data_IF_124360211368
#
_entry.id   IF_124360211368
#
_cell.length_a   1.000
_cell.length_b   1.000
_cell.length_c   1.000
_cell.angle_alpha   90.00
_cell.angle_beta   90.00
_cell.angle_gamma   90.00
#
_symmetry.space_group_name_H-M   'P 1'
#
loop_
_entity.id
_entity.type
_entity.pdbx_description
1 polymer ?
#
# COMPACT_ATOMS: atom_id res chain seq x y z
N UNK A 1 -9.02 -21.97 2.57
CA UNK A 1 -8.68 -21.40 2.92
C UNK A 1 -7.08 -21.77 3.93
N UNK A 2 -7.18 -22.29 4.75
CA UNK A 2 -6.19 -22.92 5.00
C UNK A 2 -5.20 -23.52 4.21
N UNK A 3 -5.83 -24.51 2.94
CA UNK A 3 -4.59 -25.00 1.42
C UNK A 3 -4.02 -24.15 0.98
N UNK A 4 -5.24 -23.00 0.49
CA UNK A 4 -4.36 -22.15 -0.24
C UNK A 4 -3.24 -21.16 0.27
N UNK A 5 -3.05 -21.14 2.04
CA UNK A 5 -1.62 -20.12 2.45
C UNK A 5 -1.02 -21.42 2.57
N UNK A 6 -0.80 -22.55 3.15
CA UNK A 6 -0.01 -23.68 3.09
C UNK A 6 0.55 -23.73 1.58
N UNK A 7 -0.10 -23.92 0.62
CA UNK A 7 0.58 -23.75 -0.94
C UNK A 7 1.71 -23.06 -1.17
N UNK A 8 0.84 -21.28 -0.63
CA UNK A 8 1.26 -20.10 -0.46
C UNK A 8 2.60 -19.93 0.03
N UNK A 9 2.95 -20.58 1.24
CA UNK A 9 4.07 -20.90 2.38
C UNK A 9 5.18 -21.71 2.21
N UNK A 10 4.97 -22.60 0.73
CA UNK A 10 5.20 -23.62 0.38
C UNK A 10 6.26 -23.17 -1.08
N UNK A 11 5.18 -22.66 -1.94
CA UNK A 11 6.44 -21.66 -2.98
C UNK A 11 6.94 -20.90 -2.32
N UNK A 12 6.66 -19.61 -1.33
CA UNK A 12 7.32 -18.30 -1.58
C UNK A 12 8.66 -18.73 -1.65
N UNK A 13 9.54 -19.36 -0.69
CA UNK A 13 10.57 -19.73 -0.50
C UNK A 13 11.68 -20.01 -2.04
N UNK A 14 10.20 -20.05 -2.87
CA UNK A 14 11.38 -20.45 -3.99
C UNK A 14 11.37 -19.57 -5.02
N UNK A 15 10.79 -18.25 -4.55
CA UNK A 15 10.38 -17.04 -5.60
C UNK A 15 11.73 -16.37 -5.43
N UNK A 16 12.08 -15.52 -6.53
CA UNK A 16 13.42 -15.05 -6.62
C UNK A 16 12.76 -13.82 -6.11
N UNK A 17 13.35 -13.15 -4.54
CA UNK A 17 12.87 -11.77 -3.94
C UNK A 17 12.84 -10.77 -4.83
N UNK A 18 14.11 -10.49 -5.78
CA UNK A 18 14.29 -9.35 -6.68
C UNK A 18 13.01 -9.07 -7.68
N UNK A 19 12.36 -9.79 -8.07
CA UNK A 19 11.21 -10.33 -9.03
C UNK A 19 10.12 -9.77 -8.77
N UNK A 20 10.03 -9.96 -7.00
CA UNK A 20 8.53 -9.88 -6.56
C UNK A 20 8.20 -8.12 -6.61
N UNK A 21 6.89 -8.32 -6.67
CA UNK A 21 6.35 -6.23 -6.71
C UNK A 21 4.87 -6.92 -5.79
N UNK A 22 4.79 -6.20 -4.90
CA UNK A 22 3.54 -6.25 -3.95
C UNK A 22 3.07 -5.59 -4.21
N UNK A 23 1.60 -5.19 -4.33
CA UNK A 23 0.91 -3.81 -4.79
C UNK A 23 -0.34 -4.52 -3.42
N UNK A 24 -0.64 -2.55 -2.79
CA UNK A 24 -1.94 -2.68 -2.46
C UNK A 24 -1.93 -1.06 -2.20
N UNK A 25 -3.68 -1.04 -1.51
CA UNK A 25 -3.82 0.16 -1.50
C UNK A 25 -4.31 0.71 0.34
N UNK A 26 -3.87 2.02 0.45
CA UNK A 26 -4.17 2.16 2.16
C UNK A 26 -4.91 3.76 2.21
N UNK A 27 -5.92 3.99 3.03
CA UNK A 27 -6.61 5.21 2.82
C UNK A 27 -5.92 5.97 4.20
N UNK A 28 -5.46 7.01 3.64
CA UNK A 28 -4.64 8.26 4.78
C UNK A 28 -6.16 9.13 4.81
N UNK A 29 -5.14 10.04 5.51
CA UNK A 29 -6.66 11.23 5.83
C UNK A 29 -6.22 12.70 6.84
N UNK A 30 -6.78 13.52 6.65
CA UNK A 30 -6.19 14.75 7.36
C UNK A 30 -6.33 14.88 8.99
N UNK A 31 -7.48 14.06 9.43
CA UNK A 31 -7.36 14.25 10.48
C UNK A 31 -6.80 13.23 11.69
N UNK A 32 -5.57 12.52 11.16
CA UNK A 32 -4.86 11.85 10.97
C UNK A 32 -3.97 11.74 12.29
N UNK A 33 -3.55 11.59 14.07
CA UNK A 33 -3.50 11.90 14.96
C UNK A 33 -2.41 10.76 15.35
N UNK A 34 -1.36 10.60 15.92
CA UNK A 34 -1.08 9.86 17.28
C UNK A 34 -1.97 9.43 17.98
N UNK A 35 -2.01 7.66 18.25
CA UNK A 35 -3.04 7.16 18.74
C UNK A 35 -2.56 6.97 19.90
N UNK A 36 -1.13 6.82 20.60
CA UNK A 36 -0.71 7.05 21.67
C UNK A 36 0.41 7.88 22.44
N UNK A 37 0.54 8.29 23.48
CA UNK A 37 1.73 9.35 23.88
C UNK A 37 2.33 8.04 25.18
N UNK A 38 3.14 9.17 25.81
CA UNK A 38 3.90 9.16 27.03
C UNK A 38 3.31 10.17 28.32
N UNK A 39 3.05 10.41 29.32
CA UNK A 39 2.81 11.32 30.25
C UNK A 39 3.55 10.30 31.55
N UNK A 40 4.06 10.98 32.77
CA UNK A 40 4.35 10.81 33.89
C UNK A 40 3.14 9.33 34.83
N UNK A 41 3.28 8.73 35.10
CA UNK A 41 3.11 7.44 36.09
C UNK A 41 2.00 8.44 36.92
N UNK A 42 0.59 7.82 37.13
CA UNK A 42 -0.31 8.52 38.07
C UNK A 42 -0.99 9.41 37.48
N UNK A 43 -0.11 10.52 36.23
CA UNK A 43 -1.30 11.54 35.89
C UNK A 43 -2.12 11.09 34.04
N UNK A 44 -3.34 11.86 33.79
CA UNK A 44 -3.82 11.61 32.45
C UNK A 44 -2.84 11.97 31.34
N UNK A 45 -2.75 11.57 30.22
CA UNK A 45 -2.69 12.14 29.11
C UNK A 45 -3.85 12.69 28.80
N UNK A 46 -3.36 14.28 28.33
CA UNK A 46 -4.31 15.03 27.39
C UNK A 46 -3.86 15.54 26.37
N UNK A 47 -3.99 15.32 25.14
CA UNK A 47 -4.05 15.98 23.60
C UNK A 47 -5.03 16.15 22.95
N UNK A 48 -4.72 17.34 22.21
CA UNK A 48 -5.65 17.78 21.38
C UNK A 48 -5.95 16.92 20.07
N UNK A 49 -7.26 16.96 19.41
CA UNK A 49 -7.02 15.78 18.26
C UNK A 49 -8.19 16.92 17.27
N UNK A 50 -7.79 16.67 16.01
CA UNK A 50 -8.94 17.00 15.27
C UNK A 50 -10.05 17.14 15.57
N UNK A 51 -10.80 17.68 15.33
CA UNK A 51 -12.05 17.76 15.25
C UNK A 51 -13.32 18.43 14.22
N UNK A 52 -14.42 18.22 13.54
CA UNK A 52 -14.75 18.35 12.64
C UNK A 52 -14.89 17.59 10.91
N UNK A 53 -15.12 17.69 10.05
CA UNK A 53 -15.23 17.50 9.11
C UNK A 53 -13.29 17.45 8.46
N UNK A 54 -13.03 15.73 8.12
CA UNK A 54 -12.16 15.10 7.67
C UNK A 54 -12.11 14.68 5.98
N UNK A 55 -11.17 14.90 4.98
CA UNK A 55 -11.10 14.06 4.01
C UNK A 55 -10.45 12.95 4.19
N UNK A 56 -10.82 12.50 3.41
CA UNK A 56 -9.87 10.59 3.46
C UNK A 56 -9.36 10.93 1.59
N UNK A 57 -8.47 10.05 1.85
CA UNK A 57 -7.48 9.84 0.67
C UNK A 57 -7.04 8.61 0.36
N UNK A 58 -7.25 7.54 -0.99
CA UNK A 58 -6.77 6.32 -0.69
C UNK A 58 -4.83 7.04 -1.64
N UNK A 59 -4.05 5.89 -1.11
CA UNK A 59 -2.47 5.82 -1.45
C UNK A 59 -2.82 4.74 -2.46
N UNK A 60 -2.02 4.17 -3.59
CA UNK A 60 -1.65 2.83 -3.88
C UNK A 60 0.08 2.66 -4.20
N UNK A 61 0.35 1.93 -4.10
CA UNK A 61 2.17 1.97 -4.18
C UNK A 61 2.15 0.65 -4.83
N UNK A 62 3.45 0.19 -5.58
CA UNK A 62 4.20 -1.54 -5.41
C UNK A 62 5.56 -1.03 -4.27
N UNK A 63 5.60 -2.40 -3.98
CA UNK A 63 6.76 -2.28 -2.94
C UNK A 63 7.64 -3.71 -3.54
N UNK A 64 8.96 -3.42 -3.56
CA UNK A 64 10.06 -4.09 -4.25
C UNK A 64 11.14 -4.17 -3.30
N UNK A 65 12.24 -5.06 -3.56
CA UNK A 65 13.00 -5.11 -2.83
C UNK A 65 14.05 -3.75 -2.56
N UNK A 66 14.06 -2.93 -3.58
CA UNK A 66 14.93 -1.77 -3.35
C UNK A 66 13.79 -0.73 -3.14
N UNK A 67 12.58 -0.80 -2.75
CA UNK A 67 11.67 0.55 -2.29
C UNK A 67 10.39 0.28 -2.88
N UNK A 68 9.49 1.44 -2.65
CA UNK A 68 8.48 1.70 -3.32
C UNK A 68 8.60 1.94 -4.82
N UNK A 69 7.70 1.67 -5.47
CA UNK A 69 7.49 1.78 -7.24
C UNK A 69 5.83 2.49 -7.37
N UNK A 70 5.89 2.92 -8.77
CA UNK A 70 4.43 3.58 -9.08
C UNK A 70 3.52 3.76 -7.74
N UNK A 71 3.75 5.28 -6.72
CA UNK A 71 2.91 5.51 -5.85
C UNK A 71 2.41 6.51 -6.55
N UNK A 72 0.70 6.11 -6.13
CA UNK A 72 -0.06 7.05 -6.50
C UNK A 72 -1.17 7.65 -5.41
N UNK A 73 -1.83 8.90 -5.47
CA UNK A 73 -2.52 8.86 -4.64
C UNK A 73 -4.22 9.77 -5.75
N UNK A 74 -5.18 9.27 -4.72
CA UNK A 74 -6.57 9.87 -5.64
C UNK A 74 -7.16 9.80 -4.37
N UNK A 75 -8.35 11.30 -4.76
CA UNK A 75 -8.80 11.83 -3.77
C UNK A 75 -10.28 11.03 -4.00
N UNK A 76 -10.63 9.91 -3.89
CA UNK A 76 -11.37 8.78 -4.29
C UNK A 76 -11.42 7.54 -3.40
N UNK A 77 -12.39 6.76 -2.89
CA UNK A 77 -12.00 5.02 -2.73
C UNK A 77 -11.19 4.76 -3.80
N UNK A 78 -10.73 3.56 -3.79
CA UNK A 78 -10.48 2.61 -4.81
C UNK A 78 -11.60 1.83 -5.72
N UNK A 79 -11.86 1.84 -6.58
CA UNK A 79 -12.73 0.66 -7.70
C UNK A 79 -11.73 0.57 -8.56
N UNK A 80 -12.88 -0.99 -8.99
CA UNK A 80 -12.05 -1.46 -10.39
C UNK A 80 -11.36 -0.53 -11.56
N UNK A 81 -12.22 0.63 -11.63
CA UNK A 81 -11.91 1.62 -12.88
C UNK A 81 -10.57 2.21 -12.32
N UNK A 82 -10.68 2.93 -11.42
CA UNK A 82 -9.81 3.30 -10.66
C UNK A 82 -8.23 2.69 -10.41
N UNK A 83 -8.24 1.44 -10.08
CA UNK A 83 -7.28 0.60 -9.87
C UNK A 83 -6.68 0.07 -11.22
N UNK A 84 -7.46 -0.48 -12.31
CA UNK A 84 -7.26 -0.57 -13.82
C UNK A 84 -6.11 0.52 -14.18
N UNK A 85 -6.67 2.17 -14.04
CA UNK A 85 -6.37 3.11 -14.59
C UNK A 85 -4.62 3.04 -14.31
N UNK A 86 -4.32 2.58 -12.97
CA UNK A 86 -3.51 2.92 -12.16
C UNK A 86 -2.43 1.71 -12.57
N UNK A 87 -2.74 0.95 -12.70
CA UNK A 87 -2.04 -0.76 -13.50
C UNK A 87 -1.33 0.27 -14.45
N UNK A 88 -2.49 0.70 -15.74
CA UNK A 88 -2.07 1.04 -17.07
C UNK A 88 -1.15 2.08 -16.94
N UNK A 89 -1.36 3.46 -16.26
CA UNK A 89 -0.43 4.15 -16.11
C UNK A 89 0.30 4.49 -15.45
N UNK A 90 0.78 4.06 -14.31
CA UNK A 90 1.80 4.26 -13.20
C UNK A 90 2.59 2.37 -13.42
N UNK A 91 1.59 1.42 -13.10
CA UNK A 91 2.04 0.44 -12.94
C UNK A 91 3.09 -0.65 -13.41
N UNK A 92 1.98 -0.50 -14.87
CA UNK A 92 2.72 -1.46 -15.77
C UNK A 92 4.03 -0.96 -16.60
N UNK A 93 4.16 0.69 -16.62
CA UNK A 93 5.62 1.37 -17.60
C UNK A 93 6.81 0.98 -16.48
N UNK A 94 6.62 0.10 -15.15
CA UNK A 94 7.65 0.38 -14.10
C UNK A 94 8.04 -1.35 -14.21
N UNK A 95 7.18 -2.42 -14.87
CA UNK A 95 7.26 -3.62 -14.92
C UNK A 95 8.38 -4.02 -15.38
N UNK A 96 9.26 -5.39 -15.26
CA UNK A 96 9.81 -5.83 -16.46
C UNK A 96 9.59 -7.54 -16.69
N UNK A 97 9.72 -7.91 -18.11
CA UNK A 97 9.54 -9.15 -18.26
C UNK A 97 10.56 -10.12 -16.80
N UNK A 98 9.10 -11.39 -16.95
CA UNK A 98 9.61 -12.08 -15.55
C UNK A 98 9.40 -11.56 -14.24
N UNK A 99 8.90 -10.63 -13.94
CA UNK A 99 8.69 -10.28 -12.58
C UNK A 99 7.34 -11.00 -12.28
N UNK A 100 6.63 -10.78 -11.10
CA UNK A 100 5.76 -11.75 -10.03
C UNK A 100 4.88 -10.14 -9.27
N UNK A 101 3.81 -9.86 -9.82
CA UNK A 101 2.90 -8.81 -9.78
C UNK A 101 2.36 -9.52 -8.53
N UNK A 102 2.04 -9.03 -7.20
CA UNK A 102 1.35 -9.52 -5.85
C UNK A 102 0.58 -9.17 -5.57
N UNK A 103 -0.67 -9.22 -5.59
CA UNK A 103 -1.75 -8.25 -4.40
C UNK A 103 -2.67 -9.40 -4.31
N UNK A 104 -3.32 -8.14 -3.34
CA UNK A 104 -4.65 -8.99 -2.62
C UNK A 104 -5.52 -9.86 -3.50
N UNK A 105 -6.56 -10.39 -2.77
CA UNK A 105 -7.94 -11.06 -3.69
C UNK A 105 -9.12 -9.78 -3.42
N UNK A 106 -9.24 -8.32 -3.41
CA UNK A 106 -10.39 -7.93 -3.43
C UNK A 106 -11.02 -7.75 -4.89
N UNK A 107 -11.96 -7.64 -4.84
CA UNK A 107 -12.89 -7.49 -5.94
C UNK A 107 -12.33 -6.40 -7.31
N UNK A 108 -11.97 -6.01 -6.22
CA UNK A 108 -11.39 -4.03 -7.49
C UNK A 108 -9.87 -4.74 -8.13
N UNK A 109 -9.48 -5.70 -7.62
CA UNK A 109 -7.69 -6.46 -8.17
C UNK A 109 -8.41 -7.52 -9.16
N UNK A 110 -9.39 -8.23 -9.64
CA UNK A 110 -10.09 -8.89 -10.49
C UNK A 110 -11.26 -8.51 -11.03
N UNK A 111 -11.23 -6.76 -11.77
CA UNK A 111 -12.02 -6.58 -12.73
C UNK A 111 -11.32 -6.93 -14.13
N UNK A 112 -11.84 -6.95 -15.02
CA UNK A 112 -11.89 -7.45 -16.42
C UNK A 112 -10.39 -6.29 -16.44
N UNK A 113 -9.24 -6.83 -17.51
CA UNK A 113 -8.00 -5.83 -17.66
C UNK A 113 -7.10 -5.78 -17.03
N UNK A 114 -7.13 -6.43 -15.57
CA UNK A 114 -6.30 -6.20 -14.76
C UNK A 114 -4.93 -7.24 -14.80
N UNK A 115 -5.36 -8.34 -15.15
CA UNK A 115 -4.35 -9.69 -15.15
C UNK A 115 -3.67 -9.18 -16.61
N UNK A 116 -4.41 -8.90 -17.85
CA UNK A 116 -4.12 -8.53 -19.18
C UNK A 116 -3.51 -7.77 -18.99
N UNK A 117 -3.36 -6.49 -18.41
CA UNK A 117 -2.43 -5.38 -18.43
C UNK A 117 -0.89 -5.70 -17.92
N UNK A 118 -1.00 -6.85 -16.98
CA UNK A 118 0.22 -7.13 -16.12
C UNK A 118 1.10 -8.32 -16.98
N UNK A 119 0.13 -8.93 -17.63
CA UNK A 119 0.61 -10.21 -18.68
C UNK A 119 1.08 -9.55 -20.28
N UNK A 120 0.31 -8.36 -20.30
CA UNK A 120 0.91 -7.96 -21.80
C UNK A 120 2.52 -7.05 -21.22
N UNK A 121 3.09 -6.88 -20.14
CA UNK A 121 4.22 -6.46 -19.70
C UNK A 121 5.39 -7.46 -19.48
N UNK A 122 4.80 -8.93 -19.97
CA UNK A 122 5.85 -9.94 -19.51
C UNK A 122 6.05 -10.53 -18.01
N UNK A 123 5.17 -9.79 -17.15
CA UNK A 123 4.85 -10.32 -15.87
C UNK A 123 4.01 -11.59 -15.68
N UNK A 124 4.02 -11.49 -14.69
CA UNK A 124 2.74 -12.88 -14.03
C UNK A 124 2.26 -11.98 -12.77
N UNK A 125 1.02 -12.17 -12.59
CA UNK A 125 -0.05 -11.74 -11.28
C UNK A 125 -0.28 -13.01 -10.83
N UNK A 126 0.06 -12.88 -9.05
CA UNK A 126 -0.02 -14.09 -8.19
C UNK A 126 -0.85 -13.89 -7.24
N UNK A 127 -2.08 -13.84 -6.96
CA UNK A 127 -3.34 -13.00 -6.15
C UNK A 127 -2.50 -13.81 -4.91
N UNK A 128 -2.38 -13.08 -3.93
CA UNK A 128 -2.31 -13.84 -2.45
C UNK A 128 -3.58 -14.77 -2.20
N UNK A 129 -3.59 -15.94 -1.22
CA UNK A 129 -4.74 -16.22 -0.35
C UNK A 129 -5.64 -15.01 0.13
N UNK A 130 -6.88 -15.66 0.02
CA UNK A 130 -8.07 -14.63 0.90
C UNK A 130 -7.82 -14.54 2.45
N UNK A 131 -7.78 -13.24 2.60
CA UNK A 131 -7.76 -12.74 4.47
C UNK A 131 -6.35 -12.85 4.87
N UNK A 132 -5.36 -12.90 3.84
CA UNK A 132 -3.65 -13.27 4.57
C UNK A 132 -3.12 -11.30 4.31
N UNK A 133 -3.23 -10.42 5.04
CA UNK A 133 -2.12 -9.85 5.16
C UNK A 133 -1.12 -10.11 5.62
N UNK A 134 -0.90 -10.76 6.53
CA UNK A 134 0.13 -10.89 7.28
C UNK A 134 1.14 -11.48 6.57
N UNK A 135 1.12 -11.88 4.89
CA UNK A 135 1.71 -12.47 3.67
C UNK A 135 2.10 -11.19 2.68
N UNK A 136 1.48 -10.01 2.76
CA UNK A 136 1.85 -9.04 2.20
C UNK A 136 2.56 -8.04 2.89
N UNK A 137 3.94 -8.13 2.21
CA UNK A 137 5.14 -7.55 3.28
C UNK A 137 5.07 -5.86 3.05
N UNK A 138 3.77 -5.56 1.91
CA UNK A 138 3.83 -3.64 1.76
C UNK A 138 2.86 -3.28 2.99
N UNK A 139 1.80 -3.87 3.72
CA UNK A 139 1.63 -3.21 4.54
C UNK A 139 2.43 -3.07 5.69
N UNK A 140 3.51 -3.71 6.08
CA UNK A 140 4.26 -2.91 7.15
C UNK A 140 4.97 -1.77 6.99
N UNK A 141 4.98 -1.21 5.58
CA UNK A 141 5.43 -0.02 4.75
C UNK A 141 4.24 0.79 5.06
N UNK A 142 2.98 0.26 5.00
CA UNK A 142 2.06 1.25 5.14
C UNK A 142 2.01 1.23 6.60
N UNK A 143 2.63 0.88 7.38
CA UNK A 143 1.81 0.99 8.74
C UNK A 143 2.90 2.14 9.20
N UNK A 144 4.20 1.84 8.60
CA UNK A 144 5.49 3.05 8.95
C UNK A 144 4.86 4.32 8.28
N UNK A 145 4.36 4.22 7.09
CA UNK A 145 4.15 5.70 6.51
C UNK A 145 2.81 6.06 7.22
N UNK A 146 2.01 5.60 7.68
CA UNK A 146 0.70 6.04 8.32
C UNK A 146 1.33 6.40 9.84
N UNK A 147 2.45 5.84 10.43
CA UNK A 147 2.85 5.98 11.90
C UNK A 147 3.49 7.81 11.40
N UNK A 148 4.33 8.17 10.46
CA UNK A 148 4.95 9.22 9.91
C UNK A 148 4.28 10.56 9.50
N UNK A 149 2.98 10.04 8.78
CA UNK A 149 1.66 11.25 8.48
C UNK A 149 1.25 10.96 9.37
N UNK A 150 0.86 10.19 10.68
CA UNK A 150 0.21 10.76 12.62
C UNK A 150 1.53 11.47 12.76
N UNK A 151 2.79 11.65 12.74
CA UNK A 151 3.44 12.66 13.38
C UNK A 151 3.50 13.94 13.15
N UNK A 152 3.48 14.07 11.30
CA UNK A 152 2.86 15.08 10.26
C UNK A 152 1.92 15.68 10.91
N UNK A 153 1.05 15.41 10.91
CA UNK A 153 0.12 15.79 11.73
C UNK A 153 -1.12 16.37 10.27
N UNK A 154 -0.86 16.52 9.32
CA UNK A 154 -1.13 17.31 8.57
C UNK A 154 -2.65 17.35 8.13
N UNK A 155 -3.68 19.12 7.91
CA UNK A 155 -4.84 19.20 8.17
C UNK A 155 -5.27 19.72 6.44
N UNK A 156 -4.70 20.05 5.54
CA UNK A 156 -5.00 19.86 4.17
C UNK A 156 -4.74 18.43 2.87
N UNK A 157 -5.60 18.26 1.92
CA UNK A 157 -5.53 17.14 1.22
C UNK A 157 -3.94 17.68 0.27
N UNK A 158 -3.18 19.16 -0.05
CA UNK A 158 -2.08 19.01 -0.72
C UNK A 158 -1.10 18.78 0.13
N UNK A 159 -1.26 19.17 1.48
CA UNK A 159 -0.07 18.98 2.66
C UNK A 159 -0.06 17.61 2.67
N UNK A 160 -1.00 16.44 2.92
CA UNK A 160 -1.12 15.26 3.02
C UNK A 160 -0.06 14.54 1.87
N UNK A 161 -0.71 15.03 0.83
CA UNK A 161 -0.45 14.49 -0.47
C UNK A 161 1.71 14.90 -0.51
N UNK A 162 1.71 15.92 -0.45
CA UNK A 162 3.43 16.47 -0.38
C UNK A 162 4.02 15.19 0.61
N UNK A 163 3.43 15.25 2.26
CA UNK A 163 4.19 14.62 3.02
C UNK A 163 4.22 12.95 2.59
N UNK A 164 3.32 12.68 1.77
CA UNK A 164 3.20 11.48 1.54
C UNK A 164 4.73 10.89 0.47
N UNK A 165 4.21 12.11 -0.41
CA UNK A 165 5.81 11.84 -1.26
C UNK A 165 6.67 11.96 -0.52
N UNK A 166 7.11 12.84 0.30
CA UNK A 166 8.41 12.96 1.30
C UNK A 166 8.21 11.72 1.75
N UNK A 167 7.58 10.78 2.32
CA UNK A 167 7.69 10.06 3.16
C UNK A 167 7.97 8.62 2.45
N UNK A 168 7.78 8.44 1.21
CA UNK A 168 7.57 7.17 0.34
C UNK A 168 8.86 7.70 -0.39
N UNK A 169 9.79 8.46 -0.60
CA UNK A 169 11.55 8.60 -1.26
C UNK A 169 12.39 8.34 -0.34
N UNK A 170 11.75 8.28 1.15
CA UNK A 170 12.68 7.65 2.07
C UNK A 170 12.66 5.82 1.91
N UNK A 171 12.12 5.40 1.72
CA UNK A 171 11.70 3.83 1.43
C UNK A 171 12.76 3.59 0.62
N UNK A 172 14.43 3.73 0.80
CA UNK A 172 15.52 3.12 0.16
C UNK A 172 16.11 1.43 0.55
N UNK A 173 16.81 1.04 0.41
CA UNK A 173 16.92 -0.12 0.93
C UNK A 173 18.81 -0.11 1.96
N UNK A 174 18.74 -0.81 3.03
CA UNK A 174 19.70 -0.20 3.76
C UNK A 174 20.42 -0.39 3.65
#
# INVERSE_FOLDING_TARGET
>A
MRVARANWKREQPRLDPTKLVFIDETGTSTNMTRPRGRCRRGKRLVAKVPHGHWKTTTFVAGLRQDGMTAPFVVDAPMDGEIFLTYLERCLAPTLSPGEIVTMDNLPAHKVAGVRETIEATGARLWLLPPYSPDLNPIEQSFAKLKAHLRKAGERSIPALWDQIGTVVRGFTPE
#
